data_IF_438066753280
#
_entry.id   IF_438066753280
#
_cell.length_a   1.000
_cell.length_b   1.000
_cell.length_c   1.000
_cell.angle_alpha   90.00
_cell.angle_beta   90.00
_cell.angle_gamma   90.00
#
_symmetry.space_group_name_H-M   'P 1'
#
loop_
_entity.id
_entity.type
_entity.pdbx_description
1 polymer ?
#
# COMPACT_ATOMS: atom_id res chain seq x y z
N UNK A 1 -0.40 -0.31 6.44
CA UNK A 1 0.28 0.64 6.15
C UNK A 1 1.41 -0.82 5.47
N UNK A 2 1.71 -1.27 6.61
CA UNK A 2 3.26 -2.41 6.65
C UNK A 2 2.64 -3.47 5.55
N UNK A 3 1.38 -3.82 5.16
CA UNK A 3 0.79 -4.90 4.77
C UNK A 3 1.05 -4.43 2.86
N UNK A 4 1.26 -3.38 3.00
CA UNK A 4 1.72 -2.57 1.15
C UNK A 4 3.17 -2.75 0.68
N UNK A 5 4.00 -3.13 1.67
CA UNK A 5 5.55 -3.37 1.79
C UNK A 5 5.62 -4.82 1.63
N UNK A 6 4.68 -5.68 1.77
CA UNK A 6 5.08 -7.23 1.51
C UNK A 6 4.40 -7.44 0.22
N UNK A 7 4.47 -9.14 -0.19
CA UNK A 7 4.13 -9.88 -1.22
C UNK A 7 2.92 -9.69 -1.69
N UNK A 8 1.55 -9.43 -0.52
CA UNK A 8 0.58 -9.90 -0.89
C UNK A 8 -0.35 -8.37 -1.59
N UNK A 9 -1.20 -9.12 -2.58
CA UNK A 9 -2.11 -8.07 -3.43
C UNK A 9 -3.17 -7.19 -2.52
N UNK A 10 -3.83 -6.19 -3.35
CA UNK A 10 -5.06 -5.13 -2.68
C UNK A 10 -5.99 -6.22 -2.21
N UNK A 11 -6.06 -7.47 -3.00
CA UNK A 11 -7.23 -8.06 -2.73
C UNK A 11 -7.33 -8.92 -1.07
N UNK A 12 -5.56 -9.60 -1.64
CA UNK A 12 -5.68 -10.13 -0.41
C UNK A 12 -5.33 -9.39 1.20
N UNK A 13 -5.11 -8.11 1.17
CA UNK A 13 -5.19 -6.55 2.20
C UNK A 13 -6.39 -6.93 2.36
N UNK A 14 -7.31 -6.62 1.57
CA UNK A 14 -8.66 -6.42 1.78
C UNK A 14 -9.30 -7.46 2.55
N UNK A 15 -9.20 -9.10 2.34
CA UNK A 15 -9.16 -10.05 2.73
C UNK A 15 -8.97 -10.16 4.30
N UNK A 16 -7.66 -10.44 4.48
CA UNK A 16 -6.45 -9.89 5.79
C UNK A 16 -7.57 -8.78 6.65
N UNK A 17 -8.00 -7.90 6.23
CA UNK A 17 -8.37 -6.79 6.83
C UNK A 17 -10.02 -6.90 7.15
N UNK A 18 -10.59 -7.90 6.33
CA UNK A 18 -12.00 -7.93 6.70
C UNK A 18 -12.76 -6.80 5.50
N UNK A 19 -11.56 -6.54 5.05
CA UNK A 19 -12.53 -5.21 4.11
C UNK A 19 -12.96 -4.79 2.82
N UNK A 20 -13.75 -4.73 2.26
CA UNK A 20 -13.89 -4.61 0.65
C UNK A 20 -13.23 -4.22 -0.19
N UNK A 21 -13.02 -4.88 -1.49
CA UNK A 21 -12.07 -4.32 -2.37
C UNK A 21 -11.93 -3.01 -2.57
N UNK A 22 -13.33 -2.38 -2.35
CA UNK A 22 -13.29 -0.44 -2.87
C UNK A 22 -12.41 0.04 -1.86
N UNK A 23 -13.29 -0.18 -0.41
CA UNK A 23 -12.56 0.23 0.47
C UNK A 23 -11.36 0.17 1.19
N UNK A 24 -10.36 -0.92 0.43
CA UNK A 24 -9.29 -0.96 0.73
C UNK A 24 -8.27 -0.07 -0.44
N UNK A 25 -8.82 -0.30 -1.45
CA UNK A 25 -8.19 0.43 -2.70
C UNK A 25 -8.29 2.28 -3.01
N UNK A 26 -9.61 2.69 -2.17
CA UNK A 26 -9.39 4.10 -1.52
C UNK A 26 -7.85 4.22 -0.29
N UNK A 27 -8.19 3.08 0.87
CA UNK A 27 -7.00 3.61 1.55
C UNK A 27 -5.59 3.10 1.17
N UNK A 28 -5.44 2.64 -0.15
CA UNK A 28 -3.85 2.38 -0.65
C UNK A 28 -3.78 3.92 -1.47
N UNK A 29 -5.07 4.24 -2.19
CA UNK A 29 -4.53 5.48 -3.00
C UNK A 29 -4.29 6.61 -2.03
N UNK A 30 -4.80 6.44 -0.64
CA UNK A 30 -4.51 7.70 0.36
C UNK A 30 -3.47 7.46 0.54
N UNK A 31 -2.88 6.30 1.19
CA UNK A 31 -2.03 6.14 1.44
C UNK A 31 -0.44 7.19 0.13
N UNK A 32 -0.80 6.53 -0.97
CA UNK A 32 0.20 7.23 -1.86
C UNK A 32 0.07 8.40 -2.19
N UNK A 33 -1.23 9.03 -1.95
CA UNK A 33 -1.54 10.12 -1.82
C UNK A 33 -0.33 11.40 -0.89
N UNK A 34 -0.82 10.69 0.35
CA UNK A 34 0.03 11.07 1.37
C UNK A 34 2.03 11.16 1.43
N UNK A 35 2.26 10.02 0.87
CA UNK A 35 3.55 9.71 0.59
C UNK A 35 4.03 10.82 -1.27
N UNK A 36 3.63 11.29 -1.66
CA UNK A 36 3.32 11.62 -3.56
C UNK A 36 3.80 10.88 -4.15
N UNK A 37 3.58 9.59 -4.36
CA UNK A 37 3.74 8.45 -4.96
C UNK A 37 2.53 7.82 -5.44
N UNK A 38 2.48 7.23 -7.04
CA UNK A 38 1.54 6.63 -7.44
C UNK A 38 1.40 5.40 -7.47
N UNK A 39 2.74 4.71 -7.10
CA UNK A 39 2.59 3.30 -7.18
C UNK A 39 3.06 2.47 -6.79
N UNK A 40 2.90 1.07 -5.73
CA UNK A 40 3.29 0.29 -4.90
C UNK A 40 5.16 0.36 -4.44
N UNK A 41 5.99 0.18 -6.29
CA UNK A 41 7.25 0.00 -6.17
C UNK A 41 7.67 1.88 -5.84
N UNK A 42 7.18 2.81 -6.30
CA UNK A 42 7.64 3.47 -5.77
C UNK A 42 7.31 4.27 -4.02
N UNK A 43 6.28 3.15 -3.20
CA UNK A 43 6.47 3.44 -2.12
C UNK A 43 7.05 2.46 -1.08
N UNK A 44 7.59 1.79 -1.98
CA UNK A 44 8.66 0.86 -1.50
C UNK A 44 9.92 1.68 -1.59
N UNK A 45 10.18 2.24 -3.07
CA UNK A 45 11.57 2.47 -3.24
C UNK A 45 11.77 4.05 -1.85
N UNK A 46 10.96 4.62 -1.44
CA UNK A 46 10.92 5.25 -0.51
C UNK A 46 11.17 4.89 0.74
N UNK A 47 10.71 3.72 1.26
CA UNK A 47 10.67 2.70 2.36
C UNK A 47 12.08 2.50 2.37
N UNK A 48 12.92 1.84 1.30
CA UNK A 48 14.28 1.34 0.56
C UNK A 48 15.20 2.60 1.59
N UNK A 49 14.86 3.58 0.49
CA UNK A 49 15.32 4.78 0.14
C UNK A 49 15.94 5.13 1.82
N UNK A 50 14.98 5.33 2.71
CA UNK A 50 15.09 5.48 4.21
C UNK A 50 15.69 4.87 5.06
N UNK A 51 15.50 3.47 4.25
CA UNK A 51 16.93 2.36 5.09
C UNK A 51 18.25 2.73 5.36
N UNK A 52 19.01 3.46 4.22
CA UNK A 52 20.35 3.85 4.37
C UNK A 52 21.01 4.78 5.13
#
# INVERSE_FOLDING_TARGET
MHWLLTNLTEKEIAEKLELKPDTTHKHVMNIYRKFNVSSRAALMALWLGHAC
#
